data_IF_320464779840
#
_entry.id   IF_320464779840
#
_cell.length_a   1.000
_cell.length_b   1.000
_cell.length_c   1.000
_cell.angle_alpha   90.00
_cell.angle_beta   90.00
_cell.angle_gamma   90.00
#
_symmetry.space_group_name_H-M   'P 1'
#
loop_
_entity.id
_entity.type
_entity.pdbx_description
1 polymer ?
#
# COMPACT_ATOMS: atom_id res chain seq x y z
N UNK A 1 -24.06 20.11 32.84
CA UNK A 1 -24.94 20.46 31.15
C UNK A 1 -24.22 20.83 29.98
N UNK A 2 -23.43 19.88 29.18
CA UNK A 2 -22.96 20.88 28.01
C UNK A 2 -21.63 20.35 28.11
N UNK A 3 -20.80 19.60 27.56
CA UNK A 3 -20.64 18.95 26.18
C UNK A 3 -18.95 19.74 26.00
N UNK A 4 -17.79 18.81 26.33
CA UNK A 4 -16.33 18.80 26.42
C UNK A 4 -16.24 19.42 24.42
N UNK A 5 -15.79 20.57 24.55
CA UNK A 5 -15.25 21.34 23.71
C UNK A 5 -14.11 20.64 23.05
N UNK A 6 -14.67 20.22 22.12
CA UNK A 6 -13.85 19.68 21.04
C UNK A 6 -11.23 19.63 21.01
N UNK A 7 -10.92 18.63 21.85
CA UNK A 7 -9.61 18.16 21.61
C UNK A 7 -8.95 18.49 20.33
N UNK A 8 -9.72 18.51 19.58
CA UNK A 8 -8.89 18.13 18.22
C UNK A 8 -7.98 19.13 17.72
N UNK A 9 -6.85 19.96 18.26
CA UNK A 9 -6.33 20.61 18.19
C UNK A 9 -4.71 20.42 18.16
N UNK A 10 -3.97 19.27 18.54
CA UNK A 10 -2.67 19.00 18.99
C UNK A 10 -2.21 17.85 18.83
N UNK A 11 -2.67 17.32 17.64
CA UNK A 11 -1.53 16.62 16.44
C UNK A 11 -1.20 17.52 15.23
N UNK A 12 -0.67 18.11 15.19
CA UNK A 12 -0.06 18.82 14.25
C UNK A 12 1.11 19.41 14.12
N UNK A 13 1.81 18.97 15.01
CA UNK A 13 3.22 19.01 15.96
C UNK A 13 4.38 18.00 15.74
N UNK A 14 3.70 16.45 15.93
CA UNK A 14 4.87 15.55 16.10
C UNK A 14 5.53 14.85 15.03
N UNK A 15 5.53 14.79 13.37
CA UNK A 15 5.93 13.72 12.63
C UNK A 15 6.29 14.71 11.19
N UNK A 16 6.94 15.50 11.31
CA UNK A 16 7.71 16.48 10.12
C UNK A 16 9.13 15.78 9.91
N UNK A 17 9.85 15.02 10.80
CA UNK A 17 10.95 14.71 10.83
C UNK A 17 11.27 12.87 11.00
N UNK A 18 10.74 12.33 10.08
CA UNK A 18 11.42 10.98 9.56
C UNK A 18 11.45 11.15 8.04
N UNK A 19 12.61 11.75 7.49
CA UNK A 19 13.40 11.51 6.74
C UNK A 19 12.69 11.62 4.92
N UNK A 20 12.62 11.90 4.16
CA UNK A 20 13.64 12.52 3.10
C UNK A 20 14.40 11.31 2.79
N UNK A 21 13.84 10.38 1.98
CA UNK A 21 14.05 9.43 1.26
C UNK A 21 14.14 9.91 0.01
N UNK A 22 15.15 10.66 -0.68
CA UNK A 22 15.90 10.60 -1.89
C UNK A 22 15.81 9.15 -2.60
N UNK A 23 14.31 9.17 -3.07
CA UNK A 23 14.66 8.14 -4.63
C UNK A 23 15.16 9.00 -5.49
N UNK A 24 16.30 8.64 -5.74
CA UNK A 24 17.28 8.72 -7.14
C UNK A 24 16.60 7.49 -7.85
N UNK A 25 16.40 8.32 -9.11
CA UNK A 25 15.41 7.59 -10.22
C UNK A 25 16.62 6.80 -10.76
N UNK A 26 17.04 5.78 -10.14
CA UNK A 26 18.04 5.33 -10.79
C UNK A 26 17.58 4.61 -12.00
N UNK A 27 17.72 5.09 -13.18
CA UNK A 27 17.33 4.52 -14.43
C UNK A 27 18.01 3.23 -14.82
N UNK A 28 18.50 2.17 -14.34
CA UNK A 28 19.58 1.64 -14.40
C UNK A 28 18.49 -0.29 -14.78
N UNK A 29 18.30 0.33 -15.90
CA UNK A 29 17.54 -1.55 -16.77
C UNK A 29 16.51 -2.08 -15.67
N UNK A 30 15.17 -1.45 -15.81
CA UNK A 30 14.30 -1.80 -14.80
C UNK A 30 13.86 -3.39 -14.92
N UNK A 31 14.36 -4.18 -14.44
CA UNK A 31 13.50 -6.16 -13.89
C UNK A 31 11.76 -5.15 -13.03
N UNK A 32 11.29 -5.54 -13.96
CA UNK A 32 9.93 -5.27 -13.74
C UNK A 32 9.62 -6.89 -12.54
N UNK A 33 8.98 -6.54 -11.88
CA UNK A 33 8.44 -8.10 -10.27
C UNK A 33 6.86 -7.68 -10.58
N UNK A 34 5.86 -8.97 -10.66
CA UNK A 34 5.27 -9.03 -10.10
C UNK A 34 4.77 -9.57 -8.92
N UNK A 35 4.60 -9.31 -7.58
CA UNK A 35 3.93 -9.85 -6.90
C UNK A 35 2.32 -10.00 -6.16
N UNK A 36 1.98 -10.92 -5.94
CA UNK A 36 0.47 -10.60 -5.18
C UNK A 36 1.05 -11.07 -3.78
N UNK A 37 0.12 -10.48 -3.44
CA UNK A 37 0.01 -9.89 -1.54
C UNK A 37 -1.82 -9.96 -1.23
N UNK A 38 -1.67 -10.89 -0.05
CA UNK A 38 -2.46 -11.22 1.01
C UNK A 38 -2.32 -10.47 2.42
N UNK A 39 -3.22 -9.97 2.42
CA UNK A 39 -3.36 -8.85 3.99
C UNK A 39 -4.33 -9.52 4.59
N UNK A 40 -3.99 -9.90 6.18
CA UNK A 40 -4.97 -10.35 7.01
C UNK A 40 -4.77 -9.44 8.33
N UNK A 41 -6.00 -9.86 8.78
CA UNK A 41 -6.82 -8.39 9.99
C UNK A 41 -7.74 -8.07 9.47
N UNK A 42 -8.26 -6.92 10.52
CA UNK A 42 -9.36 -6.03 10.52
C UNK A 42 -8.65 -4.97 9.08
N UNK A 43 -9.32 -5.58 7.59
CA UNK A 43 -9.13 -4.64 6.39
C UNK A 43 -9.97 -4.44 5.87
N UNK A 44 -11.71 -4.46 6.68
CA UNK A 44 -12.84 -4.16 5.39
C UNK A 44 -13.48 -3.02 6.39
N UNK A 45 -13.92 -1.80 5.66
CA UNK A 45 -14.86 -0.43 6.31
C UNK A 45 -14.19 0.63 6.39
N UNK A 46 -12.27 0.27 6.42
CA UNK A 46 -11.55 1.19 6.92
C UNK A 46 -10.70 1.78 6.18
N UNK A 47 -11.30 2.12 4.77
CA UNK A 47 -10.65 2.67 3.17
C UNK A 47 -9.42 2.57 2.67
N UNK A 48 -9.08 1.22 2.91
CA UNK A 48 -8.01 0.35 2.98
C UNK A 48 -7.30 0.53 1.10
N UNK A 49 -8.46 0.12 0.33
CA UNK A 49 -8.34 0.16 -1.06
C UNK A 49 -8.10 1.87 -1.34
N UNK A 50 -8.36 2.71 -0.92
CA UNK A 50 -8.06 4.72 -1.19
C UNK A 50 -6.75 4.51 -0.85
N UNK A 51 -6.64 4.67 0.17
CA UNK A 51 -5.22 4.38 0.25
C UNK A 51 -3.91 3.14 -0.32
N UNK A 52 -4.20 1.94 -0.53
CA UNK A 52 -3.64 1.63 -1.39
C UNK A 52 -3.25 1.71 -3.09
N UNK A 53 -4.40 2.01 -3.52
CA UNK A 53 -4.50 2.83 -4.49
C UNK A 53 -3.59 4.11 -5.06
N UNK A 54 -3.76 5.38 -3.61
CA UNK A 54 -3.10 6.38 -3.58
C UNK A 54 -1.30 5.83 -3.89
N UNK A 55 -1.03 4.93 -2.90
CA UNK A 55 0.40 4.72 -2.41
C UNK A 55 1.09 4.14 -4.04
N UNK A 56 0.23 2.98 -5.13
CA UNK A 56 0.06 3.07 -5.91
C UNK A 56 0.52 3.25 -6.64
N UNK A 57 -0.11 4.94 -6.69
CA UNK A 57 0.19 5.98 -7.78
C UNK A 57 1.37 6.69 -7.63
N UNK A 58 1.21 6.92 -6.41
CA UNK A 58 2.59 7.24 -5.98
C UNK A 58 3.69 6.35 -6.13
N UNK A 59 3.96 5.20 -5.98
CA UNK A 59 5.22 5.13 -6.20
C UNK A 59 5.30 4.24 -7.71
N UNK A 60 4.48 4.85 -8.43
CA UNK A 60 4.40 4.16 -10.03
C UNK A 60 4.20 2.91 -10.22
N UNK A 61 3.60 2.19 -9.23
CA UNK A 61 3.43 0.71 -9.94
C UNK A 61 2.20 0.60 -10.31
N UNK A 62 1.97 -0.34 -11.21
CA UNK A 62 0.60 -0.86 -11.57
C UNK A 62 0.11 -2.40 -10.96
N UNK A 63 -1.32 -2.48 -10.86
CA UNK A 63 -1.88 -3.15 -10.06
C UNK A 63 -3.47 -3.61 -9.67
N UNK A 64 -3.78 -4.31 -8.58
CA UNK A 64 -4.80 -4.28 -8.27
C UNK A 64 -5.30 -4.70 -6.84
N UNK A 65 -6.29 -4.22 -6.33
CA UNK A 65 -6.58 -4.94 -5.16
C UNK A 65 -8.21 -5.04 -4.48
N UNK A 66 -8.30 -6.28 -4.24
CA UNK A 66 -9.71 -6.95 -3.94
C UNK A 66 -9.69 -7.37 -2.39
N UNK A 67 -11.26 -7.11 -1.96
CA UNK A 67 -11.73 -7.87 -0.56
C UNK A 67 -11.94 -9.45 -0.87
N UNK A 68 -11.35 -9.79 -0.33
CA UNK A 68 -11.48 -11.92 -0.14
C UNK A 68 -13.43 -11.45 0.66
N UNK A 69 -13.77 -12.94 0.17
CA UNK A 69 -15.15 -13.07 0.81
C UNK A 69 -14.79 -13.30 2.74
N UNK A 70 -13.72 -13.70 2.79
CA UNK A 70 -12.77 -14.26 4.22
C UNK A 70 -12.47 -13.12 4.73
N UNK A 71 -12.97 -11.85 4.65
CA UNK A 71 -12.44 -10.15 5.15
C UNK A 71 -10.88 -10.32 5.24
N UNK A 72 -10.23 -10.95 4.18
CA UNK A 72 -8.99 -10.46 4.03
C UNK A 72 -8.51 -9.59 2.24
N UNK A 73 -8.04 -8.68 2.65
CA UNK A 73 -7.84 -8.01 1.17
C UNK A 73 -6.58 -8.38 0.52
N UNK A 74 -6.64 -8.75 -0.84
CA UNK A 74 -5.53 -9.45 -1.76
C UNK A 74 -5.27 -8.79 -3.26
N UNK A 75 -4.60 -8.20 -3.61
CA UNK A 75 -4.07 -8.24 -5.04
C UNK A 75 -2.68 -8.26 -5.39
N UNK A 76 -2.75 -7.71 -6.73
CA UNK A 76 -1.38 -7.83 -7.26
C UNK A 76 -0.59 -6.55 -7.30
N UNK A 77 0.48 -6.37 -7.67
CA UNK A 77 1.33 -5.51 -7.69
C UNK A 77 2.28 -5.69 -8.63
N UNK A 78 2.36 -5.05 -9.82
CA UNK A 78 3.74 -4.78 -10.55
C UNK A 78 4.48 -3.49 -11.02
N UNK A 79 5.85 -3.36 -11.16
CA UNK A 79 6.84 -2.39 -11.07
C UNK A 79 7.79 -2.61 -10.80
N UNK A 80 9.57 -2.17 -10.77
CA UNK A 80 10.65 -2.12 -10.54
C UNK A 80 10.57 -2.77 -9.47
N UNK A 81 11.47 -3.67 -9.24
CA UNK A 81 11.60 -4.18 -7.86
C UNK A 81 11.95 -3.48 -6.68
N UNK A 82 12.32 -2.21 -6.68
CA UNK A 82 13.04 -1.38 -5.86
C UNK A 82 11.55 -0.90 -5.14
N UNK A 83 10.43 0.04 -6.38
CA UNK A 83 9.04 0.27 -6.09
C UNK A 83 8.29 -0.77 -5.30
N UNK A 84 8.14 -2.12 -6.11
CA UNK A 84 7.66 -3.27 -5.56
C UNK A 84 8.20 -3.62 -3.73
N UNK A 85 9.31 -3.45 -3.93
CA UNK A 85 9.89 -3.26 -2.32
C UNK A 85 9.12 -2.46 -1.65
N UNK A 86 9.42 -1.06 -1.76
CA UNK A 86 8.47 0.40 -1.60
C UNK A 86 7.14 -0.21 -0.57
N UNK A 87 6.37 -0.84 -1.84
CA UNK A 87 5.40 -1.45 -1.24
C UNK A 87 4.82 -2.20 -0.69
N UNK A 88 5.34 -3.16 -0.52
CA UNK A 88 5.29 -4.66 0.56
C UNK A 88 6.13 -3.84 1.83
N UNK A 89 6.76 -3.37 2.19
CA UNK A 89 7.22 -2.66 3.26
C UNK A 89 6.22 -1.86 3.91
N UNK A 90 5.76 -0.82 3.08
CA UNK A 90 3.95 -0.15 3.04
C UNK A 90 2.94 -0.89 3.82
N UNK A 91 2.62 -1.79 2.90
CA UNK A 91 1.43 -3.05 3.39
C UNK A 91 1.83 -3.44 4.40
N UNK A 92 3.04 -4.23 4.85
CA UNK A 92 3.54 -4.57 6.03
C UNK A 92 3.19 -3.50 7.47
N UNK A 93 3.80 -2.43 7.31
CA UNK A 93 4.33 -1.13 8.09
C UNK A 93 2.68 -0.38 8.22
N UNK A 94 2.14 0.38 7.66
CA UNK A 94 0.97 1.65 7.76
C UNK A 94 0.17 0.72 6.86
N UNK A 95 -0.04 0.16 5.83
CA UNK A 95 -1.84 0.11 5.77
C UNK A 95 -2.76 1.11 5.72
N UNK A 96 -4.30 0.87 6.22
CA UNK A 96 -4.55 2.03 6.81
C UNK A 96 -4.71 2.40 7.71
N UNK A 97 -4.50 3.60 8.58
CA UNK A 97 -4.18 4.27 9.77
C UNK A 97 -5.36 3.29 10.57
N UNK A 98 -6.26 3.15 10.10
CA UNK A 98 -8.19 2.95 10.81
C UNK A 98 -7.64 0.81 10.43
N UNK A 99 -6.77 0.40 9.86
CA UNK A 99 -6.44 -1.14 9.69
C UNK A 99 -5.85 -1.57 10.52
N UNK A 100 -6.44 -2.97 11.30
CA UNK A 100 -5.10 -3.76 12.15
C UNK A 100 -5.48 -4.82 11.43
N UNK A 101 -3.51 -4.58 10.74
CA UNK A 101 -3.21 -5.96 9.84
C UNK A 101 -2.74 -6.33 11.16
N UNK A 102 -2.89 -7.77 10.72
CA UNK A 102 -2.13 -9.50 11.67
C UNK A 102 -1.40 -9.50 11.13
N UNK A 103 -1.14 -9.64 9.64
CA UNK A 103 0.36 -10.08 8.85
C UNK A 103 0.06 -9.73 7.49
N UNK A 104 0.43 -9.91 6.52
CA UNK A 104 0.76 -9.85 5.23
C UNK A 104 1.77 -10.68 4.83
N UNK A 105 0.91 -11.35 3.68
CA UNK A 105 1.50 -12.19 2.94
C UNK A 105 1.92 -12.37 1.62
N UNK A 106 2.98 -12.36 0.61
CA UNK A 106 3.41 -11.95 -0.22
C UNK A 106 3.68 -13.16 -0.88
N UNK A 107 3.42 -13.54 -1.94
CA UNK A 107 3.55 -14.77 -2.82
C UNK A 107 3.46 -14.39 -4.31
N UNK A 108 3.69 -15.49 -5.02
CA UNK A 108 4.02 -15.84 -6.77
C UNK A 108 4.61 -14.56 -7.47
N UNK A 109 5.59 -14.11 -6.26
CA UNK A 109 6.95 -13.26 -6.85
C UNK A 109 7.63 -13.69 -8.15
N UNK A 110 7.40 -12.91 -9.52
CA UNK A 110 7.90 -13.37 -10.69
C UNK A 110 8.67 -11.84 -10.73
N UNK A 111 9.73 -12.19 -11.87
CA UNK A 111 9.77 -11.23 -12.83
C UNK A 111 9.23 -11.30 -13.96
N UNK A 112 9.05 -9.70 -14.57
CA UNK A 112 8.26 -9.88 -15.97
C UNK A 112 9.13 -9.49 -16.75
N UNK A 113 8.97 -9.40 -18.02
CA UNK A 113 9.43 -8.86 -19.48
C UNK A 113 9.01 -7.52 -19.35
N UNK A 114 7.70 -7.07 -18.96
CA UNK A 114 6.64 -6.00 -19.07
C UNK A 114 5.37 -5.73 -18.34
N UNK A 115 5.05 -4.63 -17.70
CA UNK A 115 4.08 -4.51 -17.06
C UNK A 115 2.84 -5.15 -17.81
N UNK A 116 1.65 -6.07 -17.23
CA UNK A 116 0.61 -6.72 -17.86
C UNK A 116 -0.53 -5.77 -17.50
N UNK A 117 -0.41 -5.71 -16.21
CA UNK A 117 -1.47 -4.53 -15.85
C UNK A 117 -1.05 -3.02 -15.58
N UNK A 118 -2.15 -2.13 -16.43
CA UNK A 118 -2.04 -0.52 -16.83
C UNK A 118 -2.96 -0.36 -15.97
N UNK A 119 -2.25 0.44 -14.88
CA UNK A 119 -2.93 1.52 -13.45
C UNK A 119 -2.87 0.57 -12.14
N UNK A 120 -3.35 1.59 -11.18
CA UNK A 120 -3.70 0.96 -9.52
C UNK A 120 -5.45 1.15 -9.49
N UNK A 121 -5.77 -0.34 -9.16
CA UNK A 121 -7.35 0.16 -9.31
C UNK A 121 -8.02 -0.68 -8.08
N UNK A 122 -8.81 -0.61 -7.69
CA UNK A 122 -9.95 -1.72 -7.22
C UNK A 122 -10.86 -2.43 -7.63
N UNK A 123 -10.45 -3.80 -7.60
CA UNK A 123 -11.88 -4.69 -8.13
C UNK A 123 -12.60 -5.42 -6.91
N UNK A 124 -13.84 -5.17 -7.86
CA UNK A 124 -14.90 -6.20 -6.52
C UNK A 124 -15.24 -7.35 -6.74
#
# INVERSE_FOLDING_TARGET
MGSVESLCSLILFSVVLILAMSTNVDCGGEKLASVDFEIFGNVQGVCFRMYTEDQGKKLGVNGWVKNTREGTVVGQVQGPHDKVNEMKMWLRKVGSPSSRIDHAEFSNERDIPKLEIHGFGTRY
#
